data_IF_470965632828
#
_entry.id   IF_470965632828
#
_cell.length_a   1.000
_cell.length_b   1.000
_cell.length_c   1.000
_cell.angle_alpha   90.00
_cell.angle_beta   90.00
_cell.angle_gamma   90.00
#
_symmetry.space_group_name_H-M   'P 1'
#
loop_
_entity.id
_entity.type
_entity.pdbx_description
1 polymer ?
#
# COMPACT_ATOMS: atom_id res chain seq x y z
N UNK A 1 -8.24 3.87 -2.73
CA UNK A 1 -9.52 4.61 -2.72
C UNK A 1 -9.78 5.52 -1.46
N UNK A 2 -8.94 6.83 -0.89
CA UNK A 2 -8.97 7.25 0.43
C UNK A 2 -10.57 7.87 0.62
N UNK A 3 -11.21 8.65 -0.48
CA UNK A 3 -11.89 9.87 -0.49
C UNK A 3 -13.42 9.11 -1.48
N UNK A 4 -13.48 8.02 -1.83
CA UNK A 4 -13.99 8.14 -3.15
C UNK A 4 -15.27 6.75 -2.54
N UNK A 5 -15.03 5.93 -1.18
CA UNK A 5 -14.79 4.78 -1.40
C UNK A 5 -14.59 3.62 -2.37
N UNK A 6 -14.70 2.06 -2.23
CA UNK A 6 -14.56 1.26 -3.24
C UNK A 6 -15.53 0.36 -3.36
N UNK A 7 -16.71 -0.01 -2.88
CA UNK A 7 -17.81 -1.34 -3.05
C UNK A 7 -18.56 -0.33 -4.12
N UNK A 8 -18.26 -0.22 -5.68
CA UNK A 8 -19.28 0.31 -6.37
C UNK A 8 -20.00 -0.54 -6.80
N UNK A 9 -21.55 -0.52 -7.44
CA UNK A 9 -22.41 -1.44 -7.93
C UNK A 9 -22.14 -1.48 -9.50
N UNK A 10 -21.78 -0.44 -9.88
CA UNK A 10 -21.53 0.02 -11.74
C UNK A 10 -20.16 0.63 -11.87
N UNK A 11 -19.87 0.10 -13.36
CA UNK A 11 -18.36 0.66 -13.66
C UNK A 11 -18.52 2.46 -13.91
N UNK A 12 -20.16 2.41 -14.20
CA UNK A 12 -20.74 4.18 -14.59
C UNK A 12 -20.48 4.99 -13.35
N UNK A 13 -20.38 4.25 -11.75
CA UNK A 13 -20.62 5.27 -10.41
C UNK A 13 -19.38 5.33 -10.64
N UNK A 14 -18.13 4.10 -10.65
CA UNK A 14 -16.95 4.49 -10.57
C UNK A 14 -16.14 5.37 -11.84
N UNK A 15 -16.75 6.05 -12.65
CA UNK A 15 -16.40 6.56 -13.59
C UNK A 15 -16.77 8.13 -12.92
N UNK A 16 -17.43 8.25 -12.48
CA UNK A 16 -18.01 9.76 -11.62
C UNK A 16 -17.37 10.12 -11.06
N UNK A 17 -16.29 9.54 -10.15
CA UNK A 17 -15.20 9.62 -9.11
C UNK A 17 -13.81 9.46 -9.52
N UNK A 18 -13.43 9.04 -10.77
CA UNK A 18 -12.31 8.65 -11.10
C UNK A 18 -11.73 10.05 -11.69
N UNK A 19 -10.58 10.39 -11.39
CA UNK A 19 -9.39 11.30 -11.81
C UNK A 19 -8.38 10.89 -12.61
N UNK A 20 -7.64 12.18 -13.46
CA UNK A 20 -6.89 12.26 -14.42
C UNK A 20 -5.39 12.03 -13.53
N UNK A 21 -4.65 11.19 -13.61
CA UNK A 21 -3.22 11.57 -12.82
C UNK A 21 -3.09 12.87 -12.69
N UNK A 22 -2.36 13.23 -11.57
CA UNK A 22 -1.96 14.94 -11.87
C UNK A 22 -2.72 15.48 -11.67
N UNK A 23 -4.54 15.19 -11.67
CA UNK A 23 -5.43 16.41 -11.75
C UNK A 23 -6.31 15.89 -10.90
N UNK A 24 -7.69 16.98 -10.47
CA UNK A 24 -8.69 15.87 -9.74
C UNK A 24 -8.42 16.49 -7.95
N UNK A 25 -9.54 16.66 -7.33
CA UNK A 25 -9.90 16.83 -6.20
C UNK A 25 -8.82 15.79 -5.15
N UNK A 26 -8.01 14.69 -5.02
CA UNK A 26 -7.52 14.26 -4.63
C UNK A 26 -6.51 14.29 -4.90
N UNK A 27 -5.70 14.31 -5.99
CA UNK A 27 -4.46 15.00 -6.57
C UNK A 27 -4.14 16.22 -5.84
N UNK A 28 -4.86 17.42 -5.56
CA UNK A 28 -4.81 18.49 -5.17
C UNK A 28 -4.88 18.86 -3.79
N UNK A 29 -5.45 17.68 -3.07
CA UNK A 29 -5.32 17.53 -2.12
C UNK A 29 -3.88 16.96 -1.66
N UNK A 30 -3.39 16.13 -2.26
CA UNK A 30 -1.90 16.02 -2.26
C UNK A 30 -0.91 16.49 -2.23
N UNK A 31 -1.10 17.42 -2.81
CA UNK A 31 0.05 18.13 -3.38
C UNK A 31 -0.31 19.42 -2.46
N UNK A 32 -1.30 19.91 -1.89
CA UNK A 32 -1.19 21.14 -0.53
C UNK A 32 -0.60 20.51 0.61
N UNK A 33 -1.09 19.13 0.73
CA UNK A 33 -0.26 18.12 2.49
C UNK A 33 1.46 17.93 1.96
N UNK A 34 1.50 17.69 0.72
CA UNK A 34 3.32 17.75 -0.03
C UNK A 34 3.70 18.47 0.39
N UNK A 35 3.54 19.76 0.00
CA UNK A 35 4.53 20.79 0.11
C UNK A 35 4.08 21.81 1.29
N UNK A 36 3.03 21.75 1.91
CA UNK A 36 2.89 22.34 3.55
C UNK A 36 3.44 21.51 4.76
N UNK A 37 3.79 19.96 3.87
CA UNK A 37 4.71 19.30 5.47
C UNK A 37 6.18 19.25 5.25
N UNK A 38 6.63 19.39 3.71
CA UNK A 38 7.46 19.07 2.81
C UNK A 38 7.90 17.91 3.12
N UNK A 39 7.12 16.62 2.54
CA UNK A 39 7.11 15.15 2.94
C UNK A 39 6.14 14.49 1.45
N UNK A 40 6.79 13.48 1.48
CA UNK A 40 6.09 12.54 0.17
C UNK A 40 4.40 12.29 0.87
N UNK A 41 3.69 12.21 -0.03
CA UNK A 41 2.36 12.11 0.34
C UNK A 41 1.57 10.39 -0.33
N UNK A 42 1.53 9.34 -0.07
CA UNK A 42 0.90 8.91 -0.93
C UNK A 42 -0.73 8.49 -0.96
N UNK A 43 -2.03 8.05 -2.23
CA UNK A 43 -3.11 7.77 -2.05
C UNK A 43 -3.80 7.41 -2.66
N UNK A 44 -4.25 6.25 -2.49
CA UNK A 44 -5.02 5.46 -3.11
C UNK A 44 -6.07 6.52 -4.12
N UNK A 45 -6.32 6.15 -5.05
CA UNK A 45 -7.61 6.98 -6.13
C UNK A 45 -8.24 6.17 -7.30
N UNK A 46 -8.86 6.45 -7.49
CA UNK A 46 -9.33 5.45 -9.53
C UNK A 46 -8.92 6.45 -10.14
N UNK A 47 -8.07 6.39 -11.08
CA UNK A 47 -7.76 6.58 -11.75
C UNK A 47 -8.57 6.71 -13.16
N UNK A 48 -8.42 7.34 -14.12
CA UNK A 48 -8.82 7.61 -15.18
C UNK A 48 -7.77 8.05 -16.56
N UNK A 49 -7.41 6.61 -17.40
CA UNK A 49 -6.80 7.18 -18.76
C UNK A 49 -7.42 6.65 -19.64
N UNK A 50 -7.63 7.72 -20.61
CA UNK A 50 -8.22 7.17 -21.83
C UNK A 50 -9.97 7.24 -20.91
N UNK A 51 -10.25 5.75 -22.08
CA UNK A 51 -11.17 4.90 -21.97
C UNK A 51 -10.86 3.86 -20.18
N UNK A 52 -9.97 4.14 -20.06
CA UNK A 52 -9.85 2.72 -18.86
C UNK A 52 -9.46 3.16 -17.64
N UNK A 53 -10.32 2.79 -16.05
CA UNK A 53 -10.06 3.24 -15.36
C UNK A 53 -9.28 1.75 -14.62
N UNK A 54 -8.70 2.41 -13.10
CA UNK A 54 -7.74 1.56 -12.75
C UNK A 54 -8.02 1.91 -10.86
N UNK A 55 -7.58 0.94 -10.27
CA UNK A 55 -7.25 0.97 -8.73
C UNK A 55 -5.87 1.51 -8.87
N UNK A 56 -5.74 3.20 -8.35
CA UNK A 56 -3.81 3.51 -8.60
C UNK A 56 -4.11 4.01 -6.98
N UNK A 57 -2.45 4.14 -7.04
CA UNK A 57 -1.84 5.13 -5.71
C UNK A 57 -1.25 6.34 -6.53
N UNK A 58 -1.66 7.63 -6.41
CA UNK A 58 -0.79 8.82 -6.20
C UNK A 58 0.86 8.68 -5.31
N UNK A 59 1.82 9.23 -5.92
CA UNK A 59 3.22 9.41 -5.26
C UNK A 59 3.63 10.64 -5.38
N UNK A 60 3.17 12.05 -4.76
CA UNK A 60 3.41 13.06 -4.60
C UNK A 60 4.54 13.23 -3.87
N UNK A 61 5.52 14.21 -4.60
CA UNK A 61 6.90 14.61 -3.61
C UNK A 61 6.63 15.74 -3.12
N UNK A 62 7.62 16.19 -1.95
CA UNK A 62 7.58 17.28 -1.02
C UNK A 62 7.20 18.74 -1.96
N UNK A 63 7.82 18.87 -3.28
CA UNK A 63 7.14 19.70 -3.90
C UNK A 63 6.29 20.27 -4.50
N UNK A 64 5.28 18.84 -4.35
CA UNK A 64 3.75 18.96 -4.86
C UNK A 64 4.10 18.29 -6.20
N UNK A 65 4.84 17.78 -6.48
CA UNK A 65 4.87 17.10 -7.90
C UNK A 65 4.45 15.78 -7.93
N UNK A 66 3.66 15.20 -8.96
CA UNK A 66 3.50 13.46 -8.81
C UNK A 66 4.17 13.32 -9.68
N UNK A 67 5.13 12.14 -8.85
CA UNK A 67 6.28 11.41 -8.97
C UNK A 67 6.18 10.06 -9.52
N UNK A 68 5.07 9.39 -9.06
CA UNK A 68 4.94 8.06 -9.86
C UNK A 68 3.22 7.82 -9.29
N UNK A 69 3.02 6.94 -10.08
CA UNK A 69 1.24 6.75 -10.00
C UNK A 69 0.87 4.83 -10.20
N UNK A 70 1.38 4.38 -9.76
CA UNK A 70 1.03 2.58 -9.06
C UNK A 70 -0.29 2.66 -9.30
N UNK A 71 -0.31 1.44 -10.08
CA UNK A 71 -1.63 1.07 -10.51
C UNK A 71 -1.61 -0.61 -10.03
N UNK A 72 -2.93 -1.04 -9.20
CA UNK A 72 -2.71 -2.65 -8.53
C UNK A 72 -2.77 -3.46 -9.87
N UNK A 73 -1.89 -4.49 -9.61
CA UNK A 73 -1.86 -5.50 -10.31
C UNK A 73 -2.81 -6.65 -10.04
N UNK A 74 -3.00 -7.23 -9.00
CA UNK A 74 -3.59 -8.05 -8.74
C UNK A 74 -5.18 -7.72 -8.45
N UNK A 75 -6.07 -7.78 -9.55
CA UNK A 75 -7.35 -7.33 -8.63
C UNK A 75 -7.83 -8.09 -7.79
N UNK A 76 -8.85 -7.62 -6.55
CA UNK A 76 -9.36 -8.22 -6.30
C UNK A 76 -11.36 -8.57 -6.80
N UNK A 77 -11.93 -9.14 -6.44
CA UNK A 77 -13.34 -9.09 -7.25
C UNK A 77 -13.88 -8.52 -7.13
N UNK A 78 -13.71 -7.39 -6.11
CA UNK A 78 -14.78 -6.03 -5.94
C UNK A 78 -14.03 -5.04 -7.49
N UNK A 79 -12.59 -5.22 -7.69
CA UNK A 79 -11.86 -4.30 -8.92
C UNK A 79 -12.65 -4.74 -10.23
N UNK A 80 -12.37 -6.42 -10.17
CA UNK A 80 -12.45 -6.78 -11.49
C UNK A 80 -13.77 -6.32 -12.46
N UNK A 81 -14.00 -5.86 -11.96
CA UNK A 81 -16.25 -5.50 -12.61
C UNK A 81 -15.88 -3.83 -13.64
N UNK A 82 -14.78 -3.59 -13.15
CA UNK A 82 -14.71 -2.10 -13.46
C UNK A 82 -13.18 -1.59 -13.88
N UNK A 83 -11.85 -2.00 -13.07
CA UNK A 83 -10.70 -1.47 -13.24
C UNK A 83 -10.12 -2.32 -14.16
N UNK A 84 -9.08 -2.13 -15.00
CA UNK A 84 -7.77 -2.76 -15.59
C UNK A 84 -6.61 -2.56 -14.25
N UNK A 85 -6.72 -4.07 -14.83
CA UNK A 85 -4.63 -4.29 -14.10
C UNK A 85 -3.65 -3.55 -14.32
N UNK A 86 -2.66 -2.99 -13.49
CA UNK A 86 -1.60 -2.89 -14.06
C UNK A 86 -0.49 -3.74 -14.82
N UNK A 87 0.43 -2.84 -15.01
CA UNK A 87 1.30 -3.81 -15.73
C UNK A 87 2.12 -4.41 -15.06
N UNK A 88 2.42 -4.51 -13.80
CA UNK A 88 3.30 -5.22 -12.84
C UNK A 88 3.07 -4.17 -11.40
N UNK A 89 4.03 -4.84 -10.13
CA UNK A 89 4.33 -4.07 -9.37
C UNK A 89 5.98 -3.00 -10.22
N UNK A 90 5.24 -2.40 -8.85
CA UNK A 90 6.25 -1.09 -8.96
C UNK A 90 7.18 -0.81 -8.01
N UNK A 91 8.30 -0.26 -8.08
CA UNK A 91 9.93 0.15 -7.40
C UNK A 91 10.65 1.00 -7.99
N UNK A 92 10.48 1.83 -6.96
CA UNK A 92 11.30 3.50 -7.23
C UNK A 92 12.30 3.38 -6.33
N UNK A 93 13.61 4.31 -6.40
CA UNK A 93 14.31 4.73 -5.53
C UNK A 93 14.04 6.51 -5.45
N UNK A 94 13.82 6.62 -4.34
CA UNK A 94 13.63 7.99 -3.98
C UNK A 94 14.98 8.95 -3.48
N UNK A 95 15.25 9.49 -4.53
CA UNK A 95 16.23 10.25 -4.12
C UNK A 95 16.69 11.26 -2.73
N UNK A 96 15.84 11.62 -2.37
CA UNK A 96 15.93 12.70 -1.23
C UNK A 96 15.39 11.74 0.09
N UNK A 97 15.03 10.85 -0.08
CA UNK A 97 15.17 9.75 1.41
C UNK A 97 16.41 9.13 1.21
N UNK A 98 16.66 8.78 0.04
CA UNK A 98 18.37 7.49 -0.38
C UNK A 98 17.39 6.07 -0.22
N UNK A 99 16.00 5.58 -0.42
CA UNK A 99 15.47 4.69 -0.18
C UNK A 99 14.58 3.86 -1.60
N UNK A 100 14.57 3.20 -1.58
CA UNK A 100 14.12 2.17 -2.42
C UNK A 100 13.06 1.72 -2.16
N UNK A 101 12.10 2.07 -2.59
CA UNK A 101 10.72 1.94 -2.24
C UNK A 101 9.77 1.04 -2.93
N UNK A 102 8.48 0.37 -3.17
CA UNK A 102 7.85 -0.69 -3.67
C UNK A 102 6.57 -0.81 -2.89
N UNK A 103 5.44 -0.30 -4.05
CA UNK A 103 4.14 -0.11 -4.03
C UNK A 103 3.44 -0.93 -4.37
N UNK A 104 2.56 -1.20 -3.18
CA UNK A 104 1.06 -2.78 -3.39
C UNK A 104 0.08 -1.79 -3.38
N UNK A 105 -1.00 -2.43 -3.72
CA UNK A 105 -2.41 -1.83 -3.55
C UNK A 105 -2.82 -3.61 -3.31
N UNK A 106 -3.52 -3.69 -1.75
CA UNK A 106 -4.54 -4.69 -1.04
C UNK A 106 -4.23 -6.02 -1.35
N UNK A 107 -4.89 -6.16 -2.91
CA UNK A 107 -4.83 -7.81 -3.09
C UNK A 107 -3.35 -8.13 -3.51
N UNK A 108 -2.39 -6.90 -4.12
CA UNK A 108 -1.60 -7.59 -4.92
C UNK A 108 -0.10 -8.24 -3.60
N UNK A 109 -0.01 -7.95 -2.60
CA UNK A 109 0.58 -9.09 -1.78
C UNK A 109 -0.59 -10.46 -1.42
N UNK A 110 -1.12 -10.79 -2.26
CA UNK A 110 -2.00 -12.02 -2.11
C UNK A 110 -1.54 -13.22 -3.48
N UNK A 111 -1.46 -14.09 -3.54
CA UNK A 111 -1.27 -14.93 -4.49
C UNK A 111 -2.50 -14.37 -5.70
N UNK A 112 -1.99 -14.56 -7.08
CA UNK A 112 -2.31 -14.09 -8.41
C UNK A 112 -4.09 -15.11 -8.34
N UNK A 113 -4.96 -14.12 -8.09
CA UNK A 113 -6.28 -14.25 -8.44
C UNK A 113 -6.77 -15.47 -7.26
N UNK A 114 -5.95 -15.68 -6.63
CA UNK A 114 -6.40 -16.84 -5.12
C UNK A 114 -5.89 -18.21 -5.48
N UNK A 115 -5.29 -18.06 -6.51
CA UNK A 115 -5.29 -19.52 -7.63
C UNK A 115 -3.82 -19.59 -7.97
N UNK A 116 -2.59 -18.72 -7.85
CA UNK A 116 -1.22 -19.33 -7.85
C UNK A 116 -0.84 -19.89 -6.47
N UNK A 117 0.44 -20.45 -6.49
CA UNK A 117 0.50 -21.01 -5.13
C UNK A 117 0.86 -20.22 -4.10
N UNK A 118 0.47 -19.99 -2.84
CA UNK A 118 0.39 -19.44 -1.65
C UNK A 118 2.26 -19.24 -1.46
N UNK A 119 2.88 -19.93 -1.53
CA UNK A 119 4.47 -19.79 -1.71
C UNK A 119 4.87 -19.16 -2.74
N UNK A 120 4.01 -18.29 -3.58
CA UNK A 120 4.77 -17.76 -5.12
C UNK A 120 5.19 -16.00 -4.55
N UNK A 121 4.62 -15.55 -3.11
CA UNK A 121 4.69 -14.58 -2.06
C UNK A 121 4.88 -13.37 -3.76
N UNK A 122 4.64 -13.49 -4.35
CA UNK A 122 4.89 -12.20 -6.05
C UNK A 122 5.31 -11.11 -5.52
N UNK A 123 4.84 -10.40 -4.65
CA UNK A 123 5.03 -9.30 -4.03
C UNK A 123 6.29 -9.01 -3.55
N UNK A 124 6.32 -9.99 -2.63
CA UNK A 124 7.00 -10.00 -1.56
C UNK A 124 8.71 -10.63 -2.11
N UNK A 125 9.01 -11.36 -3.32
CA UNK A 125 9.56 -11.51 -4.05
C UNK A 125 10.02 -10.41 -4.56
N UNK A 126 9.06 -9.74 -5.93
CA UNK A 126 9.66 -8.55 -6.13
C UNK A 126 10.28 -7.07 -4.77
N UNK A 127 9.71 -7.41 -3.82
CA UNK A 127 10.45 -6.35 -3.41
C UNK A 127 12.29 -6.70 -2.88
N UNK A 128 12.21 -8.25 -3.06
CA UNK A 128 13.37 -8.29 -2.52
C UNK A 128 14.77 -8.16 -3.66
N UNK A 129 13.63 -8.75 -4.54
CA UNK A 129 14.27 -8.64 -6.31
C UNK A 129 15.06 -7.06 -6.70
N UNK A 130 14.01 -6.10 -5.75
CA UNK A 130 14.54 -4.50 -6.00
C UNK A 130 15.14 -3.93 -4.68
N UNK A 131 15.54 -4.75 -4.02
CA UNK A 131 16.35 -4.43 -2.60
C UNK A 131 15.57 -3.20 -1.91
N UNK A 132 14.46 -3.28 -1.70
CA UNK A 132 13.52 -2.22 -1.14
C UNK A 132 13.67 -1.80 0.17
N UNK A 133 14.26 -0.61 0.64
CA UNK A 133 13.71 -0.21 2.46
C UNK A 133 12.72 0.04 2.58
N UNK A 134 12.08 0.30 1.59
CA UNK A 134 10.27 0.23 2.49
C UNK A 134 9.07 -0.13 1.73
N UNK A 135 8.02 -0.86 1.80
CA UNK A 135 6.95 -1.01 1.26
C UNK A 135 5.45 -0.19 1.88
N UNK A 136 5.24 0.44 0.51
CA UNK A 136 4.24 1.13 0.90
C UNK A 136 3.09 0.72 0.46
N UNK A 137 2.00 0.64 1.44
CA UNK A 137 0.77 -0.24 1.28
C UNK A 137 -0.35 0.36 1.26
N UNK A 138 -1.28 0.90 0.08
CA UNK A 138 -2.72 0.76 0.17
C UNK A 138 -3.85 0.38 0.53
N UNK A 139 -4.75 0.07 1.30
CA UNK A 139 -5.35 -1.08 1.88
C UNK A 139 -7.13 -0.60 1.99
N UNK A 140 -7.91 -1.87 1.41
CA UNK A 140 -9.02 -2.07 1.66
C UNK A 140 -9.48 -3.61 1.69
N UNK A 141 -8.62 -3.70 3.09
CA UNK A 141 -9.00 -4.87 3.35
C UNK A 141 -10.14 -5.84 4.02
N UNK A 142 -11.17 -6.61 3.70
CA UNK A 142 -12.09 -7.06 4.33
C UNK A 142 -12.18 -7.68 5.56
N UNK A 143 -12.81 -7.36 5.84
CA UNK A 143 -13.21 -7.75 7.89
C UNK A 143 -13.88 -9.38 7.63
N UNK A 144 -13.77 -10.35 7.63
CA UNK A 144 -14.60 -11.55 8.05
C UNK A 144 -13.88 -12.00 9.25
N UNK A 145 -13.83 -11.40 10.55
CA UNK A 145 -14.03 -11.96 11.71
C UNK A 145 -14.78 -11.49 12.71
N UNK A 146 -14.95 -11.95 13.81
CA UNK A 146 -15.61 -11.11 14.49
C UNK A 146 -15.28 -10.15 15.36
N UNK A 147 -16.47 -9.19 15.82
CA UNK A 147 -16.32 -7.62 15.88
C UNK A 147 -14.99 -7.36 17.25
N UNK A 148 -14.60 -8.21 17.79
CA UNK A 148 -13.87 -8.39 19.08
C UNK A 148 -12.87 -8.25 19.24
N UNK A 149 -12.30 -9.40 17.63
CA UNK A 149 -10.78 -9.97 17.47
C UNK A 149 -10.17 -8.80 17.69
N UNK A 150 -8.87 -9.26 18.37
CA UNK A 150 -7.95 -7.91 17.69
C UNK A 150 -6.84 -7.78 16.34
N UNK A 151 -6.65 -6.49 16.06
CA UNK A 151 -5.70 -6.74 14.45
C UNK A 151 -4.75 -8.01 14.27
N UNK A 152 -4.51 -8.70 15.63
CA UNK A 152 -3.20 -9.44 14.89
C UNK A 152 -3.05 -9.98 14.09
N UNK A 153 -4.18 -11.21 14.26
CA UNK A 153 -4.70 -12.09 12.72
C UNK A 153 -4.14 -11.44 11.32
N UNK A 154 -4.60 -10.19 11.53
CA UNK A 154 -4.23 -9.45 10.25
C UNK A 154 -3.19 -9.55 9.58
N UNK A 155 -2.32 -8.51 10.87
CA UNK A 155 -0.51 -8.32 10.87
C UNK A 155 0.13 -9.37 10.26
N UNK A 156 -0.19 -10.56 11.04
CA UNK A 156 0.50 -12.12 11.13
C UNK A 156 0.28 -12.57 9.59
N UNK A 157 -0.62 -12.14 8.82
CA UNK A 157 -1.35 -12.50 7.58
C UNK A 157 -0.21 -11.79 6.57
N UNK A 158 -0.07 -10.13 6.85
CA UNK A 158 0.25 -9.29 5.90
C UNK A 158 2.16 -9.59 6.10
N UNK A 159 2.59 -10.29 7.70
CA UNK A 159 3.89 -10.19 7.73
C UNK A 159 4.32 -11.75 7.25
N UNK A 160 3.35 -12.58 6.90
CA UNK A 160 3.35 -13.86 6.47
C UNK A 160 3.69 -13.85 5.00
N UNK A 161 2.96 -13.13 4.25
CA UNK A 161 2.91 -12.60 3.05
C UNK A 161 4.06 -12.03 2.23
N UNK A 162 5.03 -11.54 3.34
CA UNK A 162 6.43 -11.23 2.85
C UNK A 162 7.65 -11.71 3.51
N UNK A 163 7.50 -13.01 3.71
CA UNK A 163 8.47 -14.22 4.47
C UNK A 163 9.61 -14.03 3.19
N UNK A 164 9.52 -13.83 2.46
CA UNK A 164 10.64 -14.03 1.09
C UNK A 164 11.78 -12.60 1.88
N UNK A 165 11.30 -11.66 2.30
CA UNK A 165 11.56 -10.02 2.69
C UNK A 165 12.48 -10.85 3.82
N UNK A 166 11.75 -11.36 4.78
CA UNK A 166 12.19 -11.41 6.26
C UNK A 166 13.06 -13.06 6.10
N UNK A 167 13.07 -13.90 5.37
CA UNK A 167 14.12 -15.09 5.49
C UNK A 167 15.13 -14.30 4.78
N UNK A 168 15.18 -13.74 3.43
CA UNK A 168 16.51 -13.10 2.77
C UNK A 168 17.59 -11.89 4.34
N UNK A 169 16.76 -11.65 4.75
CA UNK A 169 17.34 -9.95 6.07
C UNK A 169 17.75 -11.58 6.87
N UNK A 170 17.18 -12.48 7.37
CA UNK A 170 17.88 -13.39 8.22
C UNK A 170 18.44 -14.25 7.84
N UNK A 171 18.85 -14.54 6.52
CA UNK A 171 19.64 -15.20 5.78
C UNK A 171 20.97 -14.21 5.88
N UNK A 172 21.23 -13.39 6.00
CA UNK A 172 21.80 -11.94 5.30
C UNK A 172 21.86 -12.26 4.26
N UNK A 173 21.42 -12.58 3.23
CA UNK A 173 21.15 -12.28 1.82
C UNK A 173 20.20 -10.98 1.16
N UNK A 174 19.61 -10.36 2.17
CA UNK A 174 19.30 -9.28 1.88
C UNK A 174 19.81 -8.01 1.93
N UNK A 175 20.33 -7.25 0.87
CA UNK A 175 21.35 -5.74 0.62
C UNK A 175 20.86 -4.85 1.48
N UNK A 176 20.17 -4.66 2.31
CA UNK A 176 19.52 -3.71 3.24
C UNK A 176 19.60 -4.38 4.87
N UNK A 177 19.95 -3.16 5.82
CA UNK A 177 20.39 -3.75 7.44
C UNK A 177 18.63 -3.99 7.57
N UNK A 178 17.51 -3.52 6.65
CA UNK A 178 16.31 -3.34 7.24
C UNK A 178 15.67 -3.38 5.96
N UNK A 179 14.15 -3.91 6.21
CA UNK A 179 12.89 -3.66 5.51
C UNK A 179 11.75 -3.08 6.14
N UNK A 180 10.83 -2.10 6.12
CA UNK A 180 9.46 -1.38 6.72
C UNK A 180 8.79 -1.57 6.26
N UNK A 181 7.43 -2.63 6.12
CA UNK A 181 6.09 -2.48 5.56
C UNK A 181 5.24 -1.49 6.66
N UNK A 182 4.91 -0.59 5.36
CA UNK A 182 4.07 0.40 6.10
C UNK A 182 2.50 0.19 5.61
N UNK A 183 1.52 0.17 5.96
CA UNK A 183 0.27 -0.31 5.69
C UNK A 183 -0.87 0.71 5.95
N UNK A 184 -1.52 1.85 5.17
CA UNK A 184 -2.70 2.35 5.31
C UNK A 184 -3.97 1.12 4.80
N UNK A 185 -4.50 0.92 6.10
CA UNK A 185 -6.04 0.27 5.79
C UNK A 185 -7.21 0.78 6.49
N UNK A 186 -7.87 1.04 5.36
CA UNK A 186 -9.75 1.65 5.68
C UNK A 186 -10.38 1.14 6.73
N UNK A 187 -11.39 1.51 7.45
CA UNK A 187 -12.25 0.95 8.53
C UNK A 187 -13.29 1.52 8.00
N UNK A 188 -14.45 0.86 8.82
CA UNK A 188 -16.07 0.74 8.14
C UNK A 188 -16.96 0.39 7.46
N UNK A 189 -17.83 0.39 6.73
CA UNK A 189 -18.33 -0.69 5.89
C UNK A 189 -19.04 0.17 4.75
N UNK A 190 -19.15 -0.66 3.52
CA UNK A 190 -19.75 0.17 2.41
C UNK A 190 -20.70 -1.35 2.05
N UNK A 191 -21.75 -1.14 1.71
CA UNK A 191 -22.76 -2.02 0.72
C UNK A 191 -22.63 -3.32 1.05
N UNK A 192 -22.61 -3.81 2.54
CA UNK A 192 -22.24 -4.98 3.10
C UNK A 192 -21.16 -5.85 3.48
N UNK A 193 -20.18 -4.82 2.85
CA UNK A 193 -18.33 -4.86 3.39
C UNK A 193 -18.13 -4.60 4.60
N UNK A 194 -17.33 -5.47 5.12
CA UNK A 194 -16.96 -4.48 6.26
C UNK A 194 -15.17 -4.33 6.00
N UNK A 195 -14.67 -3.68 6.66
CA UNK A 195 -13.14 -3.72 6.85
C UNK A 195 -12.33 -3.19 7.21
N UNK A 196 -11.35 -4.00 8.01
CA UNK A 196 -10.78 -4.14 8.99
C UNK A 196 -9.83 -3.30 10.15
N UNK A 197 -9.70 -2.32 9.48
CA UNK A 197 -8.97 -1.51 9.76
C UNK A 197 -7.35 -2.07 10.16
N UNK A 198 -7.07 -1.60 11.26
CA UNK A 198 -5.29 -2.25 11.38
C UNK A 198 -4.02 -1.81 10.72
N UNK A 199 -4.34 -0.56 10.19
CA UNK A 199 -3.03 0.44 9.69
C UNK A 199 -2.01 -0.15 10.84
N UNK A 200 -0.93 -0.05 10.23
CA UNK A 200 -0.13 -0.37 11.04
C UNK A 200 1.38 0.25 10.15
N UNK A 201 2.88 0.03 10.96
CA UNK A 201 4.03 -0.27 10.73
C UNK A 201 5.10 -1.46 11.06
N UNK A 202 5.55 -2.36 10.42
CA UNK A 202 6.17 -3.75 10.82
C UNK A 202 7.70 -3.25 9.75
N UNK A 203 8.33 -3.43 10.96
CA UNK A 203 9.93 -3.98 10.99
C UNK A 203 9.92 -5.62 10.66
N UNK A 204 10.57 -5.86 9.28
CA UNK A 204 10.73 -7.11 8.92
C UNK A 204 12.44 -7.95 9.30
N UNK A 205 12.84 -7.29 9.54
CA UNK A 205 14.53 -8.18 10.19
C UNK A 205 13.95 -7.62 11.99
N UNK A 206 13.83 -8.81 12.57
CA UNK A 206 13.57 -9.96 13.74
C UNK A 206 11.97 -8.97 14.05
N UNK A 207 11.26 -9.26 12.69
CA UNK A 207 9.62 -9.34 12.73
C UNK A 207 9.02 -9.37 13.94
N UNK A 208 8.30 -7.58 13.92
CA UNK A 208 8.20 -7.04 14.87
C UNK A 208 7.05 -5.72 14.42
N UNK A 209 6.12 -5.49 15.28
CA UNK A 209 4.77 -4.60 15.36
C UNK A 209 5.48 -3.50 15.85
N UNK A 210 5.69 -2.20 14.89
CA UNK A 210 6.23 -1.02 15.66
C UNK A 210 5.06 0.00 16.20
N UNK A 211 4.25 -0.33 15.22
CA UNK A 211 3.18 0.50 15.55
C UNK A 211 1.62 -0.25 14.78
N UNK A 212 0.54 0.09 15.46
CA UNK A 212 -0.63 -0.29 14.43
C UNK A 212 -2.16 0.24 15.22
N UNK A 213 -2.63 0.61 14.40
CA UNK A 213 -4.48 1.11 14.58
C UNK A 213 -5.39 0.25 15.48
N UNK A 214 -6.27 0.10 15.62
CA UNK A 214 -7.48 -0.49 16.01
C UNK A 214 -8.38 -0.87 14.80
N UNK A 215 -9.21 -1.73 14.53
CA UNK A 215 -9.91 -2.20 13.85
C UNK A 215 -10.90 -1.12 13.50
N UNK A 216 -11.31 -0.23 14.20
CA UNK A 216 -12.80 0.63 14.06
C UNK A 216 -12.73 2.18 14.28
N UNK A 217 -11.40 2.51 14.61
CA UNK A 217 -10.83 4.18 15.03
C UNK A 217 -10.35 4.47 13.68
N UNK A 218 -10.68 5.90 12.93
CA UNK A 218 -9.89 6.61 12.23
C UNK A 218 -8.80 7.23 13.55
N UNK A 219 -7.66 6.72 12.94
CA UNK A 219 -6.41 6.92 13.67
C UNK A 219 -5.05 7.59 12.72
N UNK A 220 -4.43 8.46 13.31
CA UNK A 220 -3.19 8.87 12.83
C UNK A 220 -1.67 8.01 13.35
N UNK A 221 -1.48 7.00 13.14
CA UNK A 221 0.09 6.71 13.28
C UNK A 221 1.30 7.65 13.17
N UNK A 222 1.86 7.96 13.86
CA UNK A 222 3.49 8.22 13.78
C UNK A 222 4.36 7.54 14.22
N UNK A 223 5.14 7.08 13.32
CA UNK A 223 6.56 6.31 13.33
C UNK A 223 7.67 6.49 13.22
N UNK A 224 8.58 6.50 14.34
CA UNK A 224 10.55 7.27 13.88
C UNK A 224 10.99 5.46 13.70
N UNK A 225 11.44 5.23 11.79
CA UNK A 225 11.97 4.41 12.04
C UNK A 225 13.00 5.23 11.65
N UNK A 226 14.22 4.42 12.20
CA UNK A 226 15.65 4.10 12.22
C UNK A 226 16.76 4.62 11.16
N UNK A 227 17.02 5.59 10.99
CA UNK A 227 17.91 5.63 9.50
C UNK A 227 18.94 4.83 9.28
N UNK A 228 19.18 4.39 8.09
CA UNK A 228 20.61 3.97 7.94
C UNK A 228 21.89 5.22 9.38
N UNK A 229 22.40 4.37 9.70
CA UNK A 229 23.40 5.01 10.65
C UNK A 229 24.43 5.79 9.93
N UNK A 230 23.98 7.10 9.32
CA UNK A 230 25.30 7.73 8.40
C UNK A 230 26.56 8.22 9.51
N UNK A 231 27.45 7.02 8.32
CA UNK A 231 29.13 7.34 9.13
C UNK A 231 29.21 8.52 9.59
N UNK A 232 28.95 9.31 10.76
CA UNK A 232 29.66 10.14 11.34
C UNK A 232 30.76 10.14 10.55
N UNK A 233 31.40 11.44 9.87
CA UNK A 233 32.45 12.07 9.45
C UNK A 233 33.20 12.66 11.12
#
# INVERSE_FOLDING_TARGET
MAFTGYVFKTKEEVAQVAEVAGQGPTFRWCQRQARRLHCMVTCGYVEKAGVLLYNSMLVVGPDGELVLNPRKTFLYETDKSWATAGDGFCSWHCPWLNKTISFGICMDINPDDFKAPFSAYEFGSHAVDNKSDLLLFACAWNDFEEHDVAPYPTLSYWAQRLTPVIDALAAGDYAKPNCHFLCSNRIGSENGTFFVGASCALSLKEPAIVAHAGRRTEELLRVEIPGDASESE
#
